data_IF_621781567693
#
_entry.id   IF_621781567693
#
_cell.length_a   1.000
_cell.length_b   1.000
_cell.length_c   1.000
_cell.angle_alpha   90.00
_cell.angle_beta   90.00
_cell.angle_gamma   90.00
#
_symmetry.space_group_name_H-M   'P 1'
#
loop_
_entity.id
_entity.type
_entity.pdbx_description
1 polymer ?
#
# COMPACT_ATOMS: atom_id res chain seq x y z
N UNK A 1 30.02 11.84 16.00
CA UNK A 1 29.31 13.06 15.85
C UNK A 1 27.84 12.68 15.42
N UNK A 2 26.92 13.17 15.92
CA UNK A 2 25.37 12.86 15.55
C UNK A 2 25.80 13.94 14.50
N UNK A 3 24.87 13.50 13.69
CA UNK A 3 24.22 14.04 12.12
C UNK A 3 23.02 14.98 12.53
N UNK A 4 22.28 16.21 12.03
CA UNK A 4 21.27 17.30 12.46
C UNK A 4 20.36 16.00 12.10
N UNK A 5 20.18 14.92 11.20
CA UNK A 5 18.80 14.56 11.01
C UNK A 5 18.66 13.57 12.15
N UNK A 6 19.98 12.96 12.96
CA UNK A 6 19.61 12.22 14.09
C UNK A 6 19.14 13.10 15.19
N UNK A 7 19.49 14.14 15.44
CA UNK A 7 19.39 15.29 16.48
C UNK A 7 17.75 15.11 16.47
N UNK A 8 17.55 15.93 15.17
CA UNK A 8 16.13 15.84 14.92
C UNK A 8 15.11 14.66 15.08
N UNK A 9 15.61 13.36 15.26
CA UNK A 9 14.91 11.59 15.40
C UNK A 9 14.68 11.74 16.39
N UNK A 10 15.91 12.02 17.54
CA UNK A 10 15.95 11.78 18.75
C UNK A 10 14.71 12.60 19.32
N UNK A 11 14.80 14.10 19.19
CA UNK A 11 13.95 14.78 19.68
C UNK A 11 12.86 14.62 19.29
N UNK A 12 12.29 14.19 18.50
CA UNK A 12 10.46 13.68 18.08
C UNK A 12 10.31 12.71 19.19
N UNK A 13 11.31 11.48 19.47
CA UNK A 13 10.54 10.29 20.12
C UNK A 13 11.04 11.22 21.91
N UNK A 14 11.82 12.35 21.85
CA UNK A 14 11.62 12.36 23.48
C UNK A 14 10.33 13.57 23.33
N UNK A 15 9.63 14.13 22.43
CA UNK A 15 8.53 14.43 22.41
C UNK A 15 7.32 13.67 22.39
N UNK A 16 7.27 12.20 21.83
CA UNK A 16 6.40 11.58 22.09
C UNK A 16 6.73 10.64 23.75
N UNK A 17 7.58 10.41 24.15
CA UNK A 17 7.85 10.25 25.65
C UNK A 17 7.19 10.95 26.37
N UNK A 18 6.95 12.57 25.99
CA UNK A 18 6.47 13.34 27.00
C UNK A 18 4.87 13.71 26.40
N UNK A 19 4.25 12.75 25.82
CA UNK A 19 3.09 12.73 24.69
C UNK A 19 2.96 14.63 24.07
N UNK A 20 3.42 15.22 24.03
CA UNK A 20 3.44 16.58 23.46
C UNK A 20 3.10 16.48 22.02
N UNK A 21 3.85 15.09 21.42
CA UNK A 21 3.16 14.92 19.96
C UNK A 21 2.11 13.25 20.23
N UNK A 22 1.80 13.04 19.45
CA UNK A 22 1.06 11.31 20.10
C UNK A 22 1.83 10.56 18.86
N UNK A 23 2.21 11.11 17.55
CA UNK A 23 3.22 9.93 16.71
C UNK A 23 3.65 10.99 15.42
N UNK A 24 4.73 10.61 14.83
CA UNK A 24 5.53 11.25 13.52
C UNK A 24 5.56 10.68 12.14
N UNK A 25 5.94 11.04 11.31
CA UNK A 25 6.52 10.40 10.05
C UNK A 25 7.25 10.48 9.62
N UNK A 26 7.78 9.86 9.36
CA UNK A 26 9.12 9.15 8.34
C UNK A 26 8.87 8.83 7.07
N UNK A 27 9.23 9.11 5.95
CA UNK A 27 9.65 8.67 4.61
C UNK A 27 10.47 7.48 4.46
N UNK A 28 10.37 6.61 3.14
CA UNK A 28 10.76 5.95 3.41
C UNK A 28 12.56 5.65 3.47
N UNK A 29 12.98 6.95 2.80
CA UNK A 29 15.11 6.65 3.65
C UNK A 29 15.25 7.27 4.81
N UNK A 30 14.58 7.74 5.42
CA UNK A 30 14.64 8.03 6.98
C UNK A 30 14.33 6.81 7.54
N UNK A 31 13.21 6.27 7.37
CA UNK A 31 12.78 5.13 7.94
C UNK A 31 14.34 4.19 7.95
N UNK A 32 14.05 3.82 6.72
CA UNK A 32 15.44 2.83 6.62
C UNK A 32 16.68 3.05 7.72
N UNK A 33 16.96 4.83 7.07
CA UNK A 33 18.40 5.19 7.79
C UNK A 33 18.22 5.10 9.54
N UNK A 34 16.52 5.17 9.97
CA UNK A 34 16.57 4.37 11.67
C UNK A 34 16.37 3.77 12.00
N UNK A 35 16.00 2.94 11.31
CA UNK A 35 15.35 1.51 11.69
C UNK A 35 16.49 1.30 12.70
N UNK A 36 17.44 1.06 13.32
CA UNK A 36 17.80 0.67 14.23
C UNK A 36 17.54 1.58 15.60
N UNK A 37 17.24 2.52 15.48
CA UNK A 37 17.22 3.06 16.62
C UNK A 37 15.63 3.21 17.00
N UNK A 38 14.99 3.11 15.67
CA UNK A 38 13.35 2.35 15.94
C UNK A 38 13.00 1.15 16.77
N UNK A 39 14.05 0.39 16.75
CA UNK A 39 13.96 -1.02 17.00
C UNK A 39 15.05 -0.59 18.77
N UNK A 40 15.44 -0.13 18.85
CA UNK A 40 16.60 0.02 19.78
C UNK A 40 15.34 1.23 21.09
N UNK A 41 15.00 1.59 20.62
CA UNK A 41 13.66 2.55 21.30
C UNK A 41 12.23 2.11 21.21
N UNK A 42 11.79 0.84 21.25
CA UNK A 42 10.73 -0.24 21.15
C UNK A 42 10.12 1.15 20.35
N UNK A 43 9.73 1.28 18.97
CA UNK A 43 8.27 2.18 18.85
C UNK A 43 7.58 1.45 17.56
N UNK A 44 6.40 1.73 17.35
CA UNK A 44 5.45 0.75 16.52
C UNK A 44 5.20 1.57 15.43
N UNK A 45 5.42 1.12 14.30
CA UNK A 45 5.52 1.38 12.91
C UNK A 45 4.53 0.95 12.00
N UNK A 46 3.70 2.28 11.35
CA UNK A 46 2.96 1.40 10.75
C UNK A 46 2.55 2.34 9.55
N UNK A 47 2.87 1.65 8.30
CA UNK A 47 2.33 2.64 7.01
C UNK A 47 1.07 2.17 6.85
N UNK A 48 0.13 3.65 6.19
CA UNK A 48 -1.41 3.03 5.87
C UNK A 48 -1.36 3.23 4.52
N UNK A 49 -1.73 2.18 4.02
CA UNK A 49 -2.28 1.76 2.45
C UNK A 49 -2.08 2.71 1.43
N UNK A 50 -2.36 3.76 1.49
CA UNK A 50 -2.06 5.19 0.43
C UNK A 50 -1.92 5.96 0.88
N UNK A 51 -0.53 5.85 1.98
CA UNK A 51 0.48 7.09 2.21
C UNK A 51 1.72 6.29 1.95
N UNK A 52 2.56 7.15 1.45
CA UNK A 52 3.90 7.16 1.31
C UNK A 52 4.94 7.37 2.39
N UNK A 53 4.43 7.61 3.52
CA UNK A 53 5.23 7.82 4.78
C UNK A 53 4.60 6.87 5.86
N UNK A 54 5.50 6.43 6.44
CA UNK A 54 5.48 5.37 8.02
C UNK A 54 5.14 6.18 8.87
N UNK A 55 4.14 6.07 9.36
CA UNK A 55 4.02 6.74 11.25
C UNK A 55 4.22 5.72 12.16
N UNK A 56 5.17 6.57 12.86
CA UNK A 56 5.63 5.93 14.74
C UNK A 56 4.96 6.61 15.36
N UNK A 57 5.02 5.57 16.64
CA UNK A 57 3.82 5.75 17.72
C UNK A 57 5.40 5.34 18.86
N UNK A 58 4.75 5.56 19.95
CA UNK A 58 5.14 5.16 21.13
C UNK A 58 4.49 3.66 21.45
N UNK A 59 5.22 2.57 21.39
CA UNK A 59 4.93 1.28 22.33
C UNK A 59 4.13 1.20 22.98
N UNK A 60 2.90 1.71 23.78
CA UNK A 60 2.03 1.14 24.46
C UNK A 60 0.14 0.70 23.80
N UNK A 61 -0.09 0.37 24.79
CA UNK A 61 -1.63 -0.48 24.71
C UNK A 61 -2.25 0.31 23.76
N UNK A 62 -2.61 1.00 23.68
CA UNK A 62 -3.26 2.58 23.59
C UNK A 62 -2.95 2.34 21.71
N UNK A 63 -1.70 2.58 21.65
CA UNK A 63 -0.78 2.87 20.28
C UNK A 63 -1.12 1.60 19.75
N UNK A 64 -1.03 0.11 20.27
CA UNK A 64 -1.36 -0.77 19.39
C UNK A 64 -2.50 -1.33 18.98
N UNK A 65 -3.37 -0.56 19.72
CA UNK A 65 -4.82 -0.89 19.23
C UNK A 65 -4.91 0.14 18.03
N UNK A 66 -4.61 0.92 18.21
CA UNK A 66 -4.56 2.12 17.05
C UNK A 66 -3.91 1.54 15.31
N UNK A 67 -2.59 1.12 16.05
CA UNK A 67 -1.97 0.58 14.72
C UNK A 67 -2.49 -1.03 14.32
N UNK A 68 -2.94 -1.30 15.29
CA UNK A 68 -3.84 -3.25 14.69
C UNK A 68 -5.19 -2.59 13.99
N UNK A 69 -5.60 -1.43 13.63
CA UNK A 69 -6.41 -1.38 12.89
C UNK A 69 -6.63 -0.53 12.14
N UNK A 70 -5.34 0.03 11.77
CA UNK A 70 -4.61 0.61 10.39
C UNK A 70 -4.16 -0.65 9.46
N UNK A 71 -3.47 -1.29 10.44
CA UNK A 71 -3.18 -2.86 9.71
C UNK A 71 -4.66 -3.30 8.90
N UNK A 72 -5.32 -3.47 10.08
CA UNK A 72 -6.64 -4.11 9.51
C UNK A 72 -7.48 -3.74 8.58
N UNK A 73 -7.58 -2.41 8.47
CA UNK A 73 -7.97 -1.37 7.17
C UNK A 73 -7.32 -1.33 6.20
N UNK A 74 -6.03 -1.70 6.15
CA UNK A 74 -4.60 -1.46 4.66
C UNK A 74 -5.31 -3.13 4.22
N UNK A 75 -5.64 -4.47 5.43
CA UNK A 75 -5.86 -5.80 4.42
C UNK A 75 -7.18 -5.37 3.74
N UNK A 76 -8.13 -5.17 3.82
CA UNK A 76 -9.48 -5.00 3.74
C UNK A 76 -9.63 -4.20 2.52
N UNK A 77 -8.49 -3.32 2.01
CA UNK A 77 -8.21 -2.58 1.40
C UNK A 77 -7.86 -3.08 -0.06
N UNK A 78 -6.37 -3.75 0.14
CA UNK A 78 -5.90 -4.76 -0.87
C UNK A 78 -6.37 -5.82 -1.28
N UNK A 79 -7.68 -6.21 -0.36
CA UNK A 79 -8.45 -7.01 -0.83
C UNK A 79 -9.16 -6.51 -1.91
N UNK A 80 -9.92 -5.33 -1.42
CA UNK A 80 -11.09 -4.73 -2.47
C UNK A 80 -10.37 -4.67 -4.13
N UNK A 81 -9.15 -4.12 -3.70
CA UNK A 81 -8.15 -3.27 -4.45
C UNK A 81 -7.50 -4.65 -6.10
N UNK A 82 -7.60 -5.86 -4.97
CA UNK A 82 -7.22 -6.98 -6.00
C UNK A 82 -8.79 -7.96 -6.81
N UNK A 83 -9.82 -7.26 -6.05
CA UNK A 83 -11.43 -7.85 -6.30
C UNK A 83 -11.58 -6.92 -7.38
N UNK A 84 -11.13 -5.44 -7.51
CA UNK A 84 -11.15 -4.68 -8.90
C UNK A 84 -10.43 -4.63 -9.71
N UNK A 85 -9.56 -5.26 -9.46
CA UNK A 85 -8.14 -5.63 -10.58
C UNK A 85 -8.60 -7.11 -11.71
N UNK A 86 -9.22 -8.22 -10.59
CA UNK A 86 -9.52 -9.91 -11.39
C UNK A 86 -11.26 -9.05 -11.85
N UNK A 87 -12.17 -8.28 -11.83
CA UNK A 87 -13.36 -7.43 -12.35
C UNK A 87 -12.95 -7.34 -13.74
N UNK A 88 -11.65 -6.40 -13.60
CA UNK A 88 -11.48 -5.68 -15.04
C UNK A 88 -10.56 -6.83 -15.78
N UNK A 89 -9.84 -7.43 -15.12
CA UNK A 89 -9.35 -8.46 -16.52
C UNK A 89 -10.45 -9.58 -17.04
N UNK A 90 -11.35 -9.77 -16.48
CA UNK A 90 -12.43 -10.79 -16.73
C UNK A 90 -13.56 -9.82 -17.58
N UNK A 91 -13.42 -8.40 -17.63
CA UNK A 91 -13.87 -7.39 -18.56
C UNK A 91 -13.05 -7.46 -19.95
N UNK A 92 -11.93 -7.23 -19.35
CA UNK A 92 -11.69 -7.19 -21.09
C UNK A 92 -11.20 -8.69 -21.40
N UNK A 93 -11.31 -9.86 -20.84
CA UNK A 93 -10.78 -11.06 -21.54
C UNK A 93 -12.15 -11.60 -22.68
N UNK A 94 -13.23 -10.89 -21.81
CA UNK A 94 -14.69 -11.35 -22.67
C UNK A 94 -14.85 -10.52 -23.92
N UNK A 95 -13.96 -9.54 -23.51
CA UNK A 95 -14.50 -7.81 -24.90
C UNK A 95 -13.16 -8.59 -25.99
N UNK A 96 -12.56 -9.10 -25.28
CA UNK A 96 -11.10 -10.05 -26.70
C UNK A 96 -11.91 -11.34 -27.02
N UNK A 97 -12.50 -11.88 -26.28
CA UNK A 97 -13.26 -13.05 -26.77
C UNK A 97 -14.47 -12.92 -27.88
N UNK A 98 -14.99 -11.94 -27.32
CA UNK A 98 -16.10 -11.26 -28.62
C UNK A 98 -15.69 -10.56 -29.89
N UNK A 99 -14.45 -9.77 -29.83
CA UNK A 99 -13.78 -9.53 -30.77
C UNK A 99 -13.55 -10.86 -31.83
N UNK A 100 -13.05 -11.69 -31.21
CA UNK A 100 -12.05 -12.85 -31.99
C UNK A 100 -13.27 -13.60 -32.65
N UNK A 101 -14.26 -13.95 -31.69
CA UNK A 101 -15.82 -14.78 -32.89
C UNK A 101 -16.23 -13.91 -33.68
N UNK A 102 -16.05 -12.52 -33.46
CA UNK A 102 -17.11 -11.84 -34.54
C UNK A 102 -15.47 -11.28 -35.46
N UNK A 103 -14.83 -11.86 -35.73
CA UNK A 103 -13.28 -11.92 -36.81
C UNK A 103 -13.86 -13.70 -37.54
N UNK A 104 -13.75 -14.22 -36.57
CA UNK A 104 -13.61 -15.99 -37.35
C UNK A 104 -15.46 -16.03 -37.76
N UNK A 105 -16.58 -15.53 -37.54
CA UNK A 105 -17.79 -15.21 -38.26
C UNK A 105 -17.22 -14.45 -39.76
N UNK A 106 -16.79 -13.79 -39.53
CA UNK A 106 -16.47 -12.72 -40.50
C UNK A 106 -15.73 -13.52 -41.90
N UNK A 107 -14.62 -14.09 -41.54
CA UNK A 107 -14.08 -15.06 -41.84
C UNK A 107 -14.97 -16.16 -42.36
N UNK A 108 -15.57 -16.84 -42.12
CA UNK A 108 -16.10 -17.99 -42.72
C UNK A 108 -17.79 -17.49 -43.93
N UNK A 109 -18.05 -16.51 -43.07
CA UNK A 109 -18.70 -15.24 -43.97
C UNK A 109 -18.30 -15.07 -45.58
N UNK A 110 -16.69 -15.09 -45.23
CA UNK A 110 -15.83 -14.60 -46.91
C UNK A 110 -15.94 -15.72 -47.02
N UNK A 111 -14.90 -17.10 -46.72
CA UNK A 111 -14.78 -18.72 -47.62
C UNK A 111 -16.38 -18.76 -48.06
N UNK A 112 -17.42 -18.99 -47.85
CA UNK A 112 -18.84 -19.04 -47.68
C UNK A 112 -19.52 -18.38 -49.23
N UNK A 113 -18.56 -17.05 -49.99
CA UNK A 113 -18.97 -16.35 -50.65
C UNK A 113 -17.84 -16.21 -51.86
N UNK A 114 -16.86 -16.85 -51.64
CA UNK A 114 -16.43 -17.30 -52.84
C UNK A 114 -16.49 -18.60 -53.62
N UNK A 115 -17.15 -19.94 -52.65
CA UNK A 115 -17.71 -21.10 -53.41
C UNK A 115 -19.10 -20.97 -53.77
N UNK A 116 -19.47 -19.37 -54.99
CA UNK A 116 -20.92 -19.28 -55.48
C UNK A 116 -20.22 -19.18 -56.45
#
# INVERSE_FOLDING_TARGET
MSTMGEVYFLKQIEDLKKGTTKYFFLDQEDYECWLDKIEQHNLLVVKKYTSSNYRIYLNNEKNREIVQKILKENQINERKERKVVIIYLIVISLTILSIIVALCLLFIRFISVEDY
#
